data_IF_605434371343
#
_entry.id   IF_605434371343
#
_cell.length_a   1.000
_cell.length_b   1.000
_cell.length_c   1.000
_cell.angle_alpha   90.00
_cell.angle_beta   90.00
_cell.angle_gamma   90.00
#
_symmetry.space_group_name_H-M   'P 1'
#
loop_
_entity.id
_entity.type
_entity.pdbx_description
1 polymer ?
#
# COMPACT_ATOMS: atom_id res chain seq x y z
N UNK A 1 -18.20 -47.96 66.66
CA UNK A 1 -18.39 -47.72 65.29
C UNK A 1 -19.33 -46.08 65.23
N UNK A 2 -20.26 -45.81 66.29
CA UNK A 2 -21.33 -44.43 66.24
C UNK A 2 -20.29 -42.92 66.33
N UNK A 3 -19.30 -42.91 66.85
CA UNK A 3 -18.85 -41.91 67.25
C UNK A 3 -18.16 -41.08 66.17
N UNK A 4 -17.27 -42.61 65.23
CA UNK A 4 -16.58 -42.66 63.95
C UNK A 4 -18.07 -41.47 62.89
N UNK A 5 -19.15 -42.16 62.97
CA UNK A 5 -20.06 -41.70 61.51
C UNK A 5 -20.39 -40.44 62.40
N UNK A 6 -20.65 -39.89 63.57
CA UNK A 6 -21.16 -38.34 63.97
C UNK A 6 -20.39 -37.33 63.72
N UNK A 7 -18.56 -37.79 63.82
CA UNK A 7 -17.52 -37.34 63.29
C UNK A 7 -17.40 -36.58 61.85
N UNK A 8 -17.91 -37.52 60.95
CA UNK A 8 -17.83 -37.82 59.55
C UNK A 8 -18.91 -36.89 58.41
N UNK A 9 -20.10 -36.97 59.93
CA UNK A 9 -21.12 -36.01 59.22
C UNK A 9 -21.10 -34.81 59.89
N UNK A 10 -20.32 -34.11 60.81
CA UNK A 10 -20.28 -32.90 61.36
C UNK A 10 -18.91 -32.48 60.37
N UNK A 11 -17.96 -33.08 59.88
CA UNK A 11 -17.11 -32.69 58.97
C UNK A 11 -17.84 -32.68 57.57
N UNK A 12 -18.28 -33.55 56.75
CA UNK A 12 -19.00 -33.51 55.98
C UNK A 12 -20.23 -31.85 55.82
N UNK A 13 -20.83 -31.61 56.80
CA UNK A 13 -21.77 -30.33 56.80
C UNK A 13 -21.17 -29.40 57.57
N UNK A 14 -19.59 -29.48 57.51
CA UNK A 14 -18.72 -28.07 57.40
C UNK A 14 -17.95 -27.89 56.34
N UNK A 15 -17.97 -29.04 55.80
CA UNK A 15 -16.95 -28.87 54.20
C UNK A 15 -18.27 -28.40 53.29
N UNK A 16 -19.71 -28.86 53.22
CA UNK A 16 -20.47 -28.52 52.58
C UNK A 16 -20.78 -26.83 52.68
N UNK A 17 -20.76 -26.12 53.94
CA UNK A 17 -20.97 -24.88 53.95
C UNK A 17 -19.95 -24.22 53.62
N UNK A 18 -18.03 -24.83 53.65
CA UNK A 18 -17.29 -24.01 53.00
C UNK A 18 -17.63 -24.13 51.74
N UNK A 19 -18.27 -25.13 51.27
CA UNK A 19 -18.40 -25.24 49.58
C UNK A 19 -19.24 -24.22 48.73
N UNK A 20 -20.55 -23.74 49.75
CA UNK A 20 -21.33 -23.06 49.27
C UNK A 20 -21.20 -21.26 49.64
N UNK A 21 -20.07 -20.88 50.53
CA UNK A 21 -19.18 -20.19 50.94
C UNK A 21 -18.80 -19.97 49.38
N UNK A 22 -17.73 -20.68 49.37
CA UNK A 22 -16.96 -20.80 47.78
C UNK A 22 -17.27 -20.17 46.81
N UNK A 23 -18.93 -20.48 46.70
CA UNK A 23 -19.72 -20.58 45.70
C UNK A 23 -20.40 -19.56 45.58
N UNK A 24 -20.57 -18.89 46.44
CA UNK A 24 -21.39 -17.53 46.37
C UNK A 24 -20.06 -16.58 46.61
N UNK A 25 -19.17 -16.52 47.12
CA UNK A 25 -17.77 -15.53 46.67
C UNK A 25 -17.58 -15.51 45.15
N UNK A 26 -17.17 -16.45 44.67
CA UNK A 26 -16.83 -17.01 43.10
C UNK A 26 -17.94 -16.12 42.01
N UNK A 27 -19.13 -16.28 42.25
CA UNK A 27 -20.63 -15.96 42.09
C UNK A 27 -20.00 -14.28 41.81
N UNK A 28 -20.31 -13.86 43.13
CA UNK A 28 -19.74 -12.65 43.09
C UNK A 28 -18.55 -11.75 42.33
N UNK A 29 -17.28 -12.58 42.46
CA UNK A 29 -15.89 -11.86 41.89
C UNK A 29 -16.58 -12.52 40.53
N UNK A 30 -17.37 -13.15 39.63
CA UNK A 30 -17.40 -13.06 38.52
C UNK A 30 -18.36 -12.08 38.03
N UNK A 31 -19.63 -11.96 38.84
CA UNK A 31 -20.19 -10.74 38.52
C UNK A 31 -19.34 -9.29 38.74
N UNK A 32 -19.02 -8.72 39.37
CA UNK A 32 -17.56 -7.95 39.49
C UNK A 32 -16.85 -7.74 38.40
N UNK A 33 -16.14 -8.92 37.93
CA UNK A 33 -15.41 -9.07 36.88
C UNK A 33 -16.24 -8.50 35.35
N UNK A 34 -17.48 -9.01 35.81
CA UNK A 34 -18.25 -8.69 34.38
C UNK A 34 -18.50 -7.22 34.17
N UNK A 35 -18.80 -6.37 35.23
CA UNK A 35 -19.39 -5.18 35.32
C UNK A 35 -18.11 -4.51 34.90
N UNK A 36 -16.82 -4.54 35.68
CA UNK A 36 -15.21 -4.21 34.92
C UNK A 36 -15.16 -4.07 33.93
N UNK A 37 -15.35 -5.84 32.82
CA UNK A 37 -15.10 -5.43 31.63
C UNK A 37 -15.94 -4.89 31.11
N UNK A 38 -17.11 -4.92 31.08
CA UNK A 38 -17.97 -4.01 30.30
C UNK A 38 -17.95 -2.51 30.68
N UNK A 39 -17.13 -2.03 31.26
CA UNK A 39 -17.12 -0.55 32.06
C UNK A 39 -15.41 -0.41 31.59
N UNK A 40 -14.26 -1.44 31.05
CA UNK A 40 -13.49 -1.04 30.93
C UNK A 40 -13.25 -1.13 29.28
N UNK A 41 -14.22 -1.33 28.31
CA UNK A 41 -14.55 -1.29 27.15
C UNK A 41 -14.99 0.08 26.70
N UNK A 42 -15.67 0.88 27.94
CA UNK A 42 -16.87 2.01 27.31
C UNK A 42 -15.32 3.49 27.84
N UNK A 43 -14.33 2.94 29.11
CA UNK A 43 -13.81 3.97 29.29
C UNK A 43 -11.81 4.16 28.35
N UNK A 44 -11.66 3.60 27.04
CA UNK A 44 -11.14 3.86 26.01
C UNK A 44 -11.25 4.47 24.86
N UNK A 45 -10.50 5.73 25.25
CA UNK A 45 -10.44 7.77 24.81
C UNK A 45 -11.47 6.96 23.09
N UNK A 46 -12.48 7.11 22.81
CA UNK A 46 -13.08 6.23 21.44
C UNK A 46 -12.86 7.83 20.56
N UNK A 47 -11.53 7.59 19.62
CA UNK A 47 -12.09 9.12 18.85
C UNK A 47 -13.45 9.03 17.45
N UNK A 48 -14.14 9.61 17.57
CA UNK A 48 -15.40 9.90 16.96
C UNK A 48 -14.64 10.81 15.62
N UNK A 49 -14.58 9.73 14.25
CA UNK A 49 -14.02 10.67 13.36
C UNK A 49 -16.07 10.21 12.56
N UNK A 50 -15.96 11.46 12.10
CA UNK A 50 -16.93 11.82 10.64
C UNK A 50 -15.76 11.66 9.16
N UNK A 51 -16.46 10.19 8.72
CA UNK A 51 -15.75 9.85 7.52
C UNK A 51 -16.23 10.64 6.57
N UNK A 52 -16.81 11.29 6.68
CA UNK A 52 -17.40 12.34 5.45
C UNK A 52 -16.18 13.91 5.27
N UNK A 53 -15.55 13.93 5.99
CA UNK A 53 -14.69 14.86 6.65
C UNK A 53 -12.98 14.62 5.73
N UNK A 54 -12.88 13.29 6.26
CA UNK A 54 -11.90 12.40 5.16
C UNK A 54 -12.06 12.34 3.59
N UNK A 55 -13.14 12.35 2.85
CA UNK A 55 -13.32 12.30 1.38
C UNK A 55 -12.21 12.97 0.52
N UNK A 56 -11.83 14.17 1.06
CA UNK A 56 -11.30 14.82 -0.10
C UNK A 56 -9.69 14.19 0.14
N UNK A 57 -9.25 13.70 0.93
CA UNK A 57 -8.16 13.24 1.71
C UNK A 57 -7.99 11.67 0.92
N UNK A 58 -8.81 10.68 0.82
CA UNK A 58 -8.86 9.60 0.39
C UNK A 58 -9.75 9.59 -0.69
N UNK A 59 -10.38 10.76 -2.05
CA UNK A 59 -10.52 11.00 -2.69
C UNK A 59 -9.20 11.50 -4.43
N UNK A 60 -9.76 10.82 -5.46
CA UNK A 60 -8.43 11.14 -6.70
C UNK A 60 -9.11 12.85 -6.63
N UNK A 61 -8.41 13.85 -7.13
CA UNK A 61 -8.17 15.00 -7.47
C UNK A 61 -8.59 15.12 -8.89
N UNK A 62 -8.63 13.72 -9.44
CA UNK A 62 -8.72 13.84 -11.47
C UNK A 62 -10.16 12.98 -11.34
N UNK A 63 -10.22 13.10 -10.82
CA UNK A 63 -11.64 11.45 -11.06
C UNK A 63 -12.79 11.50 -9.94
N UNK A 64 -12.69 11.97 -8.84
CA UNK A 64 -13.29 12.44 -7.75
C UNK A 64 -13.47 11.01 -6.90
N UNK A 65 -13.20 9.66 -7.17
CA UNK A 65 -13.47 8.26 -6.72
C UNK A 65 -12.11 7.93 -5.55
N UNK A 66 -12.80 7.14 -4.88
CA UNK A 66 -12.06 6.59 -3.81
C UNK A 66 -10.62 5.96 -4.32
N UNK A 67 -9.27 6.32 -3.37
CA UNK A 67 -7.95 6.13 -4.55
C UNK A 67 -7.99 5.07 -3.92
N UNK A 68 -8.00 3.33 -4.34
CA UNK A 68 -7.57 2.16 -3.90
C UNK A 68 -6.34 1.71 -4.59
N UNK A 69 -5.34 2.85 -5.32
CA UNK A 69 -4.24 2.58 -5.63
C UNK A 69 -3.53 3.88 -5.85
N UNK A 70 -3.27 4.31 -4.52
CA UNK A 70 -2.32 5.68 -4.20
C UNK A 70 -1.26 5.68 -4.74
N UNK A 71 -0.99 6.37 -5.56
CA UNK A 71 0.53 7.03 -6.82
C UNK A 71 1.31 8.00 -5.79
N UNK A 72 1.90 8.42 -5.56
CA UNK A 72 2.75 9.76 -5.40
C UNK A 72 3.32 10.06 -6.45
N UNK A 73 3.74 11.46 -6.63
CA UNK A 73 4.76 12.17 -7.79
C UNK A 73 5.82 12.26 -6.63
N UNK A 74 6.85 11.68 -6.70
CA UNK A 74 8.01 11.68 -5.63
C UNK A 74 8.82 13.01 -5.42
N UNK A 75 8.46 13.83 -6.56
CA UNK A 75 9.06 15.40 -6.64
C UNK A 75 8.21 16.57 -6.26
N UNK A 76 6.75 16.57 -6.34
CA UNK A 76 5.72 17.51 -5.70
C UNK A 76 4.69 16.87 -4.83
N UNK A 77 4.80 15.49 -4.12
CA UNK A 77 4.04 14.97 -3.21
C UNK A 77 2.60 15.15 -3.61
N UNK A 78 2.34 15.03 -4.80
CA UNK A 78 0.61 14.92 -5.39
C UNK A 78 0.53 13.58 -5.61
N UNK A 79 -0.86 13.15 -5.07
CA UNK A 79 -1.40 11.87 -5.32
C UNK A 79 -2.87 11.62 -5.65
N UNK A 80 -2.42 10.83 -6.53
CA UNK A 80 -3.76 10.11 -7.44
C UNK A 80 -3.84 8.68 -7.35
N UNK A 81 -4.93 8.12 -8.03
CA UNK A 81 -5.27 7.10 -8.52
C UNK A 81 -4.19 6.63 -9.40
N UNK A 82 -3.89 5.38 -9.40
CA UNK A 82 -2.66 4.87 -10.54
C UNK A 82 -3.54 5.04 -11.90
N UNK A 83 -4.80 4.36 -12.00
CA UNK A 83 -5.23 4.78 -13.62
C UNK A 83 -5.54 5.90 -13.76
N UNK A 84 -5.33 6.88 -13.13
CA UNK A 84 -5.52 8.44 -13.80
C UNK A 84 -4.23 8.86 -14.04
N UNK A 85 -3.10 8.48 -12.98
CA UNK A 85 -1.96 8.92 -13.40
C UNK A 85 -1.27 8.35 -15.10
N UNK A 86 -2.06 6.70 -14.85
CA UNK A 86 -1.36 6.61 -16.59
C UNK A 86 -2.11 6.33 -17.32
N UNK A 87 -3.09 6.74 -17.20
CA UNK A 87 -4.45 8.09 -18.62
C UNK A 87 -3.60 9.01 -19.16
N UNK A 88 -2.94 10.34 -17.65
CA UNK A 88 -2.53 11.81 -18.04
C UNK A 88 -1.00 11.32 -18.85
N UNK A 89 -0.11 10.42 -18.34
CA UNK A 89 1.22 10.41 -18.76
C UNK A 89 1.61 9.38 -20.23
N UNK A 90 0.01 8.46 -20.91
CA UNK A 90 0.36 8.46 -21.94
C UNK A 90 -0.40 8.97 -22.88
N UNK A 91 -1.41 9.93 -22.65
CA UNK A 91 -1.45 10.86 -23.41
C UNK A 91 -0.43 12.16 -23.45
N UNK A 92 0.45 12.61 -22.43
CA UNK A 92 1.49 13.36 -22.81
C UNK A 92 2.67 12.35 -23.71
N UNK A 93 2.76 11.31 -23.47
CA UNK A 93 3.20 10.54 -24.28
C UNK A 93 2.99 10.51 -25.81
N UNK A 94 1.75 10.18 -25.96
CA UNK A 94 0.51 10.02 -27.26
C UNK A 94 0.92 11.23 -27.99
N UNK A 95 1.00 12.27 -26.94
CA UNK A 95 1.17 14.11 -27.80
C UNK A 95 2.29 13.85 -28.38
N UNK A 96 3.55 13.33 -27.40
CA UNK A 96 5.17 13.64 -27.70
C UNK A 96 5.32 12.87 -29.36
N UNK A 97 4.54 11.77 -28.98
CA UNK A 97 4.83 10.59 -30.40
C UNK A 97 4.24 11.28 -31.79
N UNK A 98 3.39 12.23 -31.89
CA UNK A 98 2.73 12.62 -32.59
C UNK A 98 3.73 13.96 -33.23
N UNK A 99 4.43 14.45 -32.39
CA UNK A 99 5.31 15.89 -32.28
C UNK A 99 6.75 15.38 -32.48
N UNK A 100 7.17 14.17 -32.44
CA UNK A 100 8.63 13.75 -32.71
C UNK A 100 8.42 12.60 -33.18
N UNK A 101 8.00 12.06 -34.66
CA UNK A 101 8.05 10.90 -34.94
C UNK A 101 9.15 9.73 -34.85
N UNK A 102 10.35 10.14 -34.65
CA UNK A 102 11.81 9.62 -34.56
C UNK A 102 11.96 8.97 -33.30
N UNK A 103 10.88 9.36 -31.84
CA UNK A 103 10.66 9.20 -30.81
C UNK A 103 10.05 7.65 -30.67
N UNK A 104 11.05 6.82 -30.41
CA UNK A 104 11.09 5.38 -29.81
C UNK A 104 11.11 4.95 -28.24
N UNK A 105 10.43 4.56 -27.53
CA UNK A 105 10.21 4.19 -26.28
C UNK A 105 11.29 2.84 -26.22
N UNK A 106 11.29 1.96 -27.37
CA UNK A 106 11.96 0.85 -27.47
C UNK A 106 13.16 1.08 -28.24
N UNK A 107 13.95 2.27 -28.32
CA UNK A 107 15.37 2.16 -28.89
C UNK A 107 16.02 1.31 -28.67
N UNK A 108 16.40 0.40 -30.35
CA UNK A 108 17.22 -0.93 -29.96
C UNK A 108 18.63 -0.33 -29.34
N UNK A 109 18.99 -0.80 -28.39
CA UNK A 109 20.35 -0.91 -27.22
C UNK A 109 21.54 -1.16 -28.58
N UNK A 110 22.27 0.00 -28.39
CA UNK A 110 23.60 -0.65 -29.72
C UNK A 110 24.16 -1.90 -28.92
N UNK A 111 24.75 -2.64 -30.02
CA UNK A 111 25.35 -4.37 -30.10
C UNK A 111 26.41 -4.04 -28.52
N UNK A 112 27.10 -2.65 -28.69
CA UNK A 112 28.62 -2.71 -27.45
C UNK A 112 27.85 -2.19 -26.21
N UNK A 113 26.41 -1.61 -26.14
CA UNK A 113 26.31 -1.35 -24.54
C UNK A 113 25.44 -2.58 -24.53
N UNK A 114 24.71 -3.40 -25.26
CA UNK A 114 24.23 -4.45 -25.12
C UNK A 114 24.96 -5.58 -24.68
N UNK A 115 26.65 -5.53 -24.73
CA UNK A 115 27.49 -6.46 -24.27
C UNK A 115 28.05 -6.07 -23.13
N UNK A 116 28.30 -4.91 -23.18
CA UNK A 116 28.57 -3.98 -21.90
C UNK A 116 27.61 -4.35 -20.64
N UNK A 117 26.39 -4.76 -20.81
CA UNK A 117 25.43 -4.97 -19.92
C UNK A 117 25.67 -6.33 -19.36
N UNK A 118 26.07 -7.39 -20.43
CA UNK A 118 25.80 -8.27 -19.74
C UNK A 118 27.05 -8.72 -19.31
N UNK A 119 28.64 -7.86 -19.38
CA UNK A 119 29.32 -8.42 -18.58
C UNK A 119 29.18 -7.60 -16.95
N UNK A 120 28.62 -6.14 -17.34
CA UNK A 120 28.82 -5.71 -15.63
C UNK A 120 28.03 -6.46 -14.90
N UNK A 121 26.99 -7.22 -15.24
CA UNK A 121 26.38 -8.20 -14.41
C UNK A 121 27.06 -9.15 -13.97
N UNK A 122 28.58 -9.55 -14.51
CA UNK A 122 29.36 -10.52 -14.40
C UNK A 122 30.97 -9.92 -13.38
N UNK A 123 30.64 -8.37 -13.36
CA UNK A 123 31.25 -7.38 -13.00
C UNK A 123 30.99 -6.19 -13.02
N UNK A 124 30.90 -5.85 -11.58
CA UNK A 124 30.04 -4.65 -11.07
C UNK A 124 31.00 -2.97 -11.35
N UNK A 125 32.03 -3.70 -11.08
CA UNK A 125 33.54 -2.45 -11.58
C UNK A 125 32.89 -1.43 -12.68
N UNK A 126 32.68 -2.68 -13.87
CA UNK A 126 32.47 -1.65 -15.31
C UNK A 126 31.16 -0.63 -14.92
N UNK A 127 29.79 -0.83 -13.87
CA UNK A 127 29.04 -0.30 -14.08
C UNK A 127 29.45 1.44 -14.78
N UNK A 128 30.30 2.05 -13.98
CA UNK A 128 30.84 3.27 -14.71
C UNK A 128 30.86 3.21 -16.18
N UNK A 129 31.55 2.54 -16.64
CA UNK A 129 32.13 2.24 -18.69
C UNK A 129 30.45 2.55 -18.95
N UNK A 130 29.31 1.08 -18.24
CA UNK A 130 27.81 1.58 -19.05
C UNK A 130 27.12 2.56 -19.18
N UNK A 131 27.14 3.19 -18.41
CA UNK A 131 26.67 4.81 -17.83
C UNK A 131 27.32 5.90 -18.69
N UNK A 132 28.57 5.74 -19.25
CA UNK A 132 29.11 6.73 -19.81
C UNK A 132 28.47 6.30 -21.30
N UNK A 133 28.85 5.04 -21.72
CA UNK A 133 28.48 4.77 -23.13
C UNK A 133 26.92 4.85 -23.38
N UNK A 134 26.42 4.89 -21.99
CA UNK A 134 24.85 5.09 -22.11
C UNK A 134 24.40 6.23 -22.72
N UNK A 135 24.96 7.24 -21.95
CA UNK A 135 24.42 8.83 -21.85
C UNK A 135 25.58 8.99 -23.23
N UNK A 136 26.62 8.73 -23.15
CA UNK A 136 26.85 9.15 -25.17
C UNK A 136 26.27 8.81 -25.93
N UNK A 137 25.64 7.43 -26.07
CA UNK A 137 24.27 7.49 -27.27
C UNK A 137 23.06 7.94 -27.05
N UNK A 138 22.73 8.07 -25.85
CA UNK A 138 21.72 9.54 -25.66
C UNK A 138 22.05 10.99 -26.47
N UNK A 139 23.50 11.08 -25.68
CA UNK A 139 23.56 12.84 -26.29
C UNK A 139 23.58 12.21 -27.73
N UNK A 140 24.06 11.50 -28.87
CA UNK A 140 24.66 11.48 -29.96
C UNK A 140 23.04 11.60 -30.71
N UNK A 141 21.93 10.82 -29.87
CA UNK A 141 20.72 10.79 -30.92
C UNK A 141 20.51 12.25 -30.89
N UNK A 142 19.86 13.10 -29.71
CA UNK A 142 19.48 14.42 -29.67
C UNK A 142 17.63 14.40 -30.04
N UNK A 143 17.62 13.29 -29.88
CA UNK A 143 16.11 13.09 -30.10
C UNK A 143 15.33 13.69 -28.62
N UNK A 144 14.37 14.36 -28.69
CA UNK A 144 13.83 15.05 -27.34
C UNK A 144 12.71 13.92 -26.89
N UNK A 145 13.39 14.07 -25.56
CA UNK A 145 12.37 12.96 -24.20
C UNK A 145 10.72 13.43 -24.16
N UNK A 146 9.99 13.18 -24.05
CA UNK A 146 8.72 13.38 -23.70
C UNK A 146 8.75 13.77 -22.44
N UNK A 147 8.14 15.12 -21.87
CA UNK A 147 7.95 16.06 -20.66
C UNK A 147 6.88 15.65 -19.93
N UNK A 148 6.76 15.31 -18.66
CA UNK A 148 5.28 14.64 -17.82
C UNK A 148 5.40 15.97 -16.93
N UNK A 149 4.48 16.15 -16.57
CA UNK A 149 3.78 16.97 -15.40
C UNK A 149 2.83 16.79 -14.45
N UNK A 150 3.30 17.02 -13.78
CA UNK A 150 1.57 17.16 -12.57
C UNK A 150 0.21 17.02 -12.94
N UNK A 151 -1.01 16.93 -12.62
CA UNK A 151 -2.03 17.13 -13.07
C UNK A 151 -2.84 18.13 -12.58
N UNK A 152 -2.00 18.49 -11.10
CA UNK A 152 -2.07 19.40 -9.90
C UNK A 152 -1.31 20.89 -10.24
N UNK A 153 -0.03 21.08 -9.99
CA UNK A 153 1.25 22.02 -9.85
C UNK A 153 1.93 21.62 -11.10
N UNK A 154 1.79 21.14 -12.19
CA UNK A 154 2.53 21.26 -13.47
C UNK A 154 3.94 21.11 -13.39
N UNK A 155 4.50 20.67 -12.45
CA UNK A 155 5.70 20.25 -12.03
C UNK A 155 5.85 19.08 -13.20
N UNK A 156 7.42 19.51 -13.71
CA UNK A 156 7.99 18.59 -14.46
C UNK A 156 8.17 17.01 -13.69
N UNK A 157 7.74 15.81 -14.04
CA UNK A 157 8.05 14.28 -13.56
C UNK A 157 8.76 13.90 -13.81
N UNK A 158 9.84 13.37 -13.19
CA UNK A 158 11.29 12.38 -14.26
C UNK A 158 11.34 11.23 -13.19
N UNK A 159 10.78 11.04 -12.53
CA UNK A 159 10.29 9.91 -11.56
C UNK A 159 9.47 9.06 -11.59
N UNK A 160 9.29 7.87 -11.94
CA UNK A 160 8.02 6.90 -11.58
C UNK A 160 7.09 7.13 -10.58
N UNK A 161 5.95 7.38 -10.68
CA UNK A 161 4.79 7.51 -9.28
C UNK A 161 5.61 6.22 -8.43
N UNK A 162 5.20 6.26 -7.48
CA UNK A 162 5.46 4.84 -6.18
C UNK A 162 3.86 5.42 -5.16
N UNK A 163 3.47 3.83 -5.41
CA UNK A 163 2.31 3.19 -4.46
C UNK A 163 2.99 3.74 -3.12
N UNK A 164 1.57 4.35 -2.77
CA UNK A 164 1.94 4.93 -1.02
C UNK A 164 0.76 3.68 -0.13
N UNK A 165 1.42 2.60 0.33
CA UNK A 165 0.72 1.45 0.99
C UNK A 165 -0.31 2.49 2.32
N UNK A 166 1.05 2.97 2.78
CA UNK A 166 -0.06 4.15 4.12
C UNK A 166 -1.20 4.45 3.69
N UNK A 167 -1.22 5.50 2.51
CA UNK A 167 -2.68 5.65 2.04
C UNK A 167 -3.51 4.54 1.70
N UNK A 168 -3.51 3.69 0.76
CA UNK A 168 -4.12 2.58 0.48
C UNK A 168 -4.37 1.97 1.98
N UNK A 169 -3.85 1.46 3.01
CA UNK A 169 -4.45 0.95 4.18
C UNK A 169 -5.94 2.05 4.85
N UNK A 170 -5.19 3.23 4.26
CA UNK A 170 -6.31 4.36 5.41
C UNK A 170 -7.55 4.25 4.65
N UNK A 171 -7.36 4.61 2.95
CA UNK A 171 -8.31 4.08 2.13
C UNK A 171 -9.52 3.44 2.35
N UNK A 172 -8.70 2.06 2.56
CA UNK A 172 -9.38 0.98 2.80
C UNK A 172 -10.43 0.77 3.98
N UNK A 173 -9.55 1.80 5.31
CA UNK A 173 -9.97 1.48 6.40
C UNK A 173 -11.25 2.26 6.77
N UNK A 174 -11.53 3.43 6.24
CA UNK A 174 -12.47 4.67 6.01
C UNK A 174 -13.06 3.80 5.17
N UNK A 175 -13.49 3.49 3.90
CA UNK A 175 -14.11 3.02 3.21
C UNK A 175 -15.06 1.84 3.71
N UNK A 176 -14.33 1.23 3.71
CA UNK A 176 -15.16 0.02 5.09
C UNK A 176 -15.99 0.08 6.12
N UNK A 177 -15.32 1.55 6.79
CA UNK A 177 -16.11 1.81 7.54
C UNK A 177 -17.11 2.85 7.47
N UNK A 178 -17.34 2.95 5.88
CA UNK A 178 -18.66 3.69 5.32
C UNK A 178 -19.51 3.11 4.71
N UNK A 179 -19.19 1.16 4.80
CA UNK A 179 -19.56 0.57 4.21
C UNK A 179 -19.52 0.19 2.87
N UNK A 180 -18.41 0.63 2.05
CA UNK A 180 -17.93 0.27 0.93
C UNK A 180 -16.95 -0.50 0.91
N UNK A 181 -16.81 -1.28 -0.36
CA UNK A 181 -15.71 -2.33 -0.76
C UNK A 181 -14.72 -2.37 -1.67
N UNK A 182 -13.29 -2.38 -1.67
CA UNK A 182 -12.84 -2.37 -2.79
C UNK A 182 -13.10 -3.01 -3.58
N UNK A 183 -12.42 -2.46 -4.79
CA UNK A 183 -12.84 -3.40 -6.79
C UNK A 183 -12.28 -3.99 -6.24
N UNK A 184 -12.54 -5.76 -6.74
CA UNK A 184 -11.92 -6.78 -6.37
C UNK A 184 -11.10 -7.08 -7.57
N UNK A 185 -9.73 -7.05 -7.78
CA UNK A 185 -8.80 -6.81 -8.86
C UNK A 185 -9.45 -8.09 -9.57
N UNK A 186 -9.71 -7.54 -10.73
CA UNK A 186 -9.94 -8.62 -11.96
C UNK A 186 -8.15 -8.90 -12.48
N UNK A 187 -8.22 -9.98 -12.17
CA UNK A 187 -7.03 -10.98 -12.64
C UNK A 187 -7.07 -11.07 -13.91
N UNK A 188 -7.22 -9.90 -14.59
CA UNK A 188 -6.53 -10.05 -16.24
C UNK A 188 -5.47 -10.92 -16.51
N UNK A 189 -5.78 -12.46 -16.65
CA UNK A 189 -5.09 -13.63 -17.42
C UNK A 189 -4.34 -13.22 -18.90
N UNK A 190 -3.06 -12.35 -18.61
CA UNK A 190 -2.33 -11.46 -19.87
C UNK A 190 -1.25 -11.68 -19.29
N UNK A 191 -0.35 -12.68 -19.85
CA UNK A 191 1.09 -12.83 -19.43
C UNK A 191 1.84 -11.99 -19.58
N UNK A 192 1.86 -10.82 -19.09
CA UNK A 192 2.61 -9.79 -19.53
C UNK A 192 4.15 -10.50 -18.64
N UNK A 193 5.44 -10.09 -19.01
CA UNK A 193 6.63 -11.18 -18.48
C UNK A 193 6.68 -10.23 -17.22
N UNK A 194 7.07 -10.87 -16.35
CA UNK A 194 7.03 -10.58 -14.65
C UNK A 194 8.48 -9.53 -14.64
N UNK A 195 8.65 -8.65 -15.35
CA UNK A 195 9.54 -7.64 -15.09
C UNK A 195 9.41 -6.44 -15.23
N UNK A 196 8.26 -6.24 -15.96
CA UNK A 196 7.37 -4.88 -16.30
C UNK A 196 6.90 -4.25 -15.29
N UNK A 197 6.88 -3.37 -14.26
CA UNK A 197 6.32 -2.62 -13.35
C UNK A 197 5.46 -1.87 -14.22
N UNK A 198 4.06 -0.98 -14.29
CA UNK A 198 3.31 -1.06 -13.99
C UNK A 198 3.17 0.71 -14.92
N UNK A 199 4.57 1.48 -14.89
CA UNK A 199 5.38 2.60 -15.02
C UNK A 199 6.76 2.31 -16.63
N UNK A 200 6.52 0.93 -16.89
CA UNK A 200 7.58 0.89 -17.50
C UNK A 200 7.82 1.04 -19.13
N UNK A 201 5.98 0.82 -19.09
CA UNK A 201 5.78 1.43 -20.84
C UNK A 201 5.68 3.03 -20.98
N UNK A 202 6.07 3.92 -19.91
CA UNK A 202 5.61 5.16 -19.63
C UNK A 202 6.91 6.06 -19.41
N UNK A 203 7.59 5.45 -18.56
CA UNK A 203 9.23 6.08 -18.18
C UNK A 203 9.68 4.81 -18.74
N UNK A 204 11.12 5.55 -20.16
CA UNK A 204 12.14 4.65 -20.00
C UNK A 204 12.63 4.30 -18.77
N UNK A 205 13.37 3.18 -19.09
CA UNK A 205 14.32 2.77 -17.91
C UNK A 205 15.80 3.69 -17.82
N UNK A 206 15.59 4.14 -16.61
CA UNK A 206 17.32 4.63 -16.39
C UNK A 206 17.95 3.77 -15.93
N UNK A 207 18.76 3.42 -17.49
CA UNK A 207 20.12 2.98 -17.19
C UNK A 207 20.82 3.60 -16.33
N UNK A 208 20.67 3.53 -14.97
CA UNK A 208 21.70 4.15 -13.91
C UNK A 208 21.89 2.65 -12.70
#
# INVERSE_FOLDING_TARGET
>A
MNKKLEAVKTQNAAEKLRADKIQHNLTHALQENTELRTGATASESRVILDCSQLEDIINCGICGLKMWTPHIIPKCGHVFCKACLHDWFSTLLAQHQKTVPEFSLNQSIPGHVRDLLVRVRDRPELQTELDLEVAQYRFSQSIPQPVYTCPTCRDVVRNKPVEIFALKSVVETISNAMGKTSPKATSMKGKKPASAGPWDEIFPVDIV
#
